data_IF_501015028327
#
_entry.id   IF_501015028327
#
_cell.length_a   1.000
_cell.length_b   1.000
_cell.length_c   1.000
_cell.angle_alpha   90.00
_cell.angle_beta   90.00
_cell.angle_gamma   90.00
#
_symmetry.space_group_name_H-M   'P 1'
#
loop_
_entity.id
_entity.type
_entity.pdbx_description
1 polymer ?
#
# COMPACT_ATOMS: atom_id res chain seq x y z
N UNK A 1 -18.26 -8.91 7.62
CA UNK A 1 -17.32 -9.20 8.88
C UNK A 1 -16.33 -8.42 9.12
N UNK A 2 -15.72 -8.03 7.94
CA UNK A 2 -14.60 -7.01 8.56
C UNK A 2 -15.25 -5.47 8.76
N UNK A 3 -16.69 -5.14 8.33
CA UNK A 3 -17.67 -4.21 8.26
C UNK A 3 -18.13 -4.34 9.65
N UNK A 4 -18.53 -5.20 10.38
CA UNK A 4 -19.31 -5.58 11.59
C UNK A 4 -17.65 -5.20 12.23
N UNK A 5 -16.69 -5.73 11.93
CA UNK A 5 -15.46 -5.20 13.20
C UNK A 5 -14.89 -3.58 13.62
N UNK A 6 -15.31 -2.78 12.02
CA UNK A 6 -14.89 -1.24 12.37
C UNK A 6 -16.32 -0.90 12.53
N UNK A 7 -17.46 -1.77 12.28
CA UNK A 7 -18.67 -1.05 13.31
C UNK A 7 -18.57 -0.86 14.59
N UNK A 8 -18.22 -1.98 14.81
CA UNK A 8 -17.90 -2.24 16.77
C UNK A 8 -16.76 -1.26 17.17
N UNK A 9 -15.81 -1.28 16.61
CA UNK A 9 -15.04 -0.26 17.19
C UNK A 9 -15.35 1.45 17.12
N UNK A 10 -16.21 1.66 15.61
CA UNK A 10 -16.40 3.17 15.88
C UNK A 10 -17.35 3.27 17.09
N UNK A 11 -18.59 2.23 17.12
CA UNK A 11 -19.32 2.27 18.11
C UNK A 11 -18.49 2.69 19.93
N UNK A 12 -17.79 1.73 19.96
CA UNK A 12 -16.81 1.56 21.06
C UNK A 12 -16.14 3.18 21.04
N UNK A 13 -15.85 3.89 20.21
CA UNK A 13 -15.36 4.92 20.14
C UNK A 13 -16.23 5.95 20.27
N UNK A 14 -17.18 5.80 19.82
CA UNK A 14 -18.66 6.44 20.13
C UNK A 14 -19.39 6.72 21.29
N UNK A 15 -18.90 5.35 22.49
CA UNK A 15 -19.21 5.30 23.53
C UNK A 15 -18.35 6.45 24.12
N UNK A 16 -16.95 6.38 24.25
CA UNK A 16 -15.80 6.29 25.06
C UNK A 16 -16.13 7.92 24.64
N UNK A 17 -16.21 8.58 23.81
CA UNK A 17 -16.47 9.99 23.24
C UNK A 17 -17.90 10.68 24.47
N UNK A 18 -18.44 9.92 23.89
CA UNK A 18 -19.56 10.44 25.05
C UNK A 18 -19.78 10.56 26.35
N UNK A 19 -19.23 9.18 26.73
CA UNK A 19 -18.67 9.06 28.09
C UNK A 19 -17.78 10.76 28.96
N UNK A 20 -16.74 10.60 27.98
CA UNK A 20 -15.73 11.44 28.52
C UNK A 20 -16.47 13.33 28.22
N UNK A 21 -17.39 12.93 26.91
CA UNK A 21 -18.16 14.37 27.45
C UNK A 21 -18.96 14.89 28.05
N UNK A 22 -19.93 13.72 28.82
CA UNK A 22 -20.37 13.86 29.95
C UNK A 22 -19.57 14.21 31.36
N UNK A 23 -18.40 12.89 31.25
CA UNK A 23 -17.87 13.90 32.52
C UNK A 23 -17.55 15.49 32.58
N UNK A 24 -17.13 15.56 31.49
CA UNK A 24 -16.22 16.98 30.76
C UNK A 24 -17.51 17.96 31.45
N UNK A 25 -18.69 17.93 30.99
CA UNK A 25 -19.73 18.49 31.03
C UNK A 25 -20.19 18.59 32.47
N UNK A 26 -19.92 17.50 33.40
CA UNK A 26 -20.58 17.55 34.94
C UNK A 26 -19.19 18.59 35.86
N UNK A 27 -17.90 18.21 35.35
CA UNK A 27 -16.95 18.98 35.79
C UNK A 27 -17.21 20.39 35.77
N UNK A 28 -17.55 21.41 34.15
CA UNK A 28 -17.56 22.13 33.99
C UNK A 28 -18.84 22.95 34.81
N UNK A 29 -19.91 21.96 34.69
CA UNK A 29 -21.19 22.56 35.38
C UNK A 29 -20.95 23.12 37.47
N UNK A 30 -19.58 22.62 37.52
CA UNK A 30 -19.39 22.62 38.99
C UNK A 30 -19.75 21.48 40.14
N UNK A 31 -20.66 20.22 39.78
CA UNK A 31 -21.33 19.05 40.46
C UNK A 31 -20.18 18.31 40.64
N UNK A 32 -20.00 18.04 42.31
CA UNK A 32 -18.85 16.84 42.45
C UNK A 32 -19.10 16.09 41.55
N UNK A 33 -17.92 15.12 41.60
CA UNK A 33 -17.97 13.78 41.05
C UNK A 33 -18.11 12.59 41.85
N UNK A 34 -19.31 12.66 42.81
CA UNK A 34 -19.95 11.71 43.97
C UNK A 34 -20.32 10.38 42.44
N UNK A 35 -19.96 8.96 42.88
CA UNK A 35 -19.93 7.65 42.56
C UNK A 35 -21.19 7.65 41.90
N UNK A 36 -22.03 9.11 41.73
CA UNK A 36 -23.94 8.97 40.43
C UNK A 36 -23.03 8.83 39.16
N UNK A 37 -22.28 9.54 38.70
CA UNK A 37 -21.65 9.28 37.42
C UNK A 37 -22.41 8.31 36.60
N UNK A 38 -21.86 6.75 37.33
CA UNK A 38 -22.69 5.78 36.57
C UNK A 38 -24.15 5.22 36.41
N UNK A 39 -24.61 6.28 37.67
CA UNK A 39 -26.11 6.26 37.24
C UNK A 39 -26.79 7.38 35.76
N UNK A 40 -26.00 7.85 35.48
CA UNK A 40 -26.06 9.13 34.46
C UNK A 40 -26.28 8.43 32.99
N UNK A 41 -25.59 6.82 33.09
CA UNK A 41 -25.78 6.10 31.85
C UNK A 41 -26.94 5.54 31.33
N UNK A 42 -27.59 5.64 30.57
CA UNK A 42 -28.71 4.98 29.97
C UNK A 42 -28.47 3.60 30.11
N UNK A 43 -29.58 3.06 30.73
CA UNK A 43 -29.10 1.36 31.12
C UNK A 43 -29.36 0.58 29.52
N UNK A 44 -30.13 1.43 27.98
CA UNK A 44 -30.00 0.48 26.83
C UNK A 44 -28.12 0.48 26.57
N UNK A 45 -27.65 1.67 27.17
CA UNK A 45 -26.09 1.92 26.58
C UNK A 45 -25.23 0.82 27.64
N UNK A 46 -25.33 0.82 28.86
CA UNK A 46 -24.83 -0.43 29.28
C UNK A 46 -24.88 -2.09 28.80
N UNK A 47 -25.86 -2.46 28.36
CA UNK A 47 -26.24 -3.14 27.74
C UNK A 47 -25.61 -3.90 26.35
N UNK A 48 -25.19 -2.71 25.45
CA UNK A 48 -25.08 -2.29 24.36
C UNK A 48 -23.34 -2.64 24.65
N UNK A 49 -22.88 -1.70 25.80
CA UNK A 49 -21.09 -2.12 26.00
C UNK A 49 -21.15 -3.42 26.69
N UNK A 50 -21.71 -3.65 27.26
CA UNK A 50 -21.70 -5.58 27.94
C UNK A 50 -21.39 -6.59 26.48
N UNK A 51 -22.75 -5.93 25.27
CA UNK A 51 -22.58 -7.06 24.22
C UNK A 51 -21.73 -7.02 23.04
N UNK A 52 -21.13 -5.58 23.75
CA UNK A 52 -19.89 -5.39 22.52
C UNK A 52 -18.72 -6.45 22.34
N UNK A 53 -18.22 -6.89 23.76
CA UNK A 53 -17.40 -7.33 23.47
C UNK A 53 -17.36 -8.62 22.67
N UNK A 54 -18.54 -9.15 23.52
CA UNK A 54 -18.98 -10.69 22.64
C UNK A 54 -19.23 -10.92 21.59
N UNK A 55 -19.60 -10.26 20.52
CA UNK A 55 -19.67 -9.88 19.64
C UNK A 55 -18.30 -9.81 18.63
N UNK A 56 -17.49 -8.93 19.52
CA UNK A 56 -16.24 -8.88 19.31
C UNK A 56 -15.29 -10.35 18.78
N UNK A 57 -15.56 -10.99 20.11
CA UNK A 57 -15.09 -12.28 20.31
C UNK A 57 -15.89 -13.22 18.64
N UNK A 58 -17.35 -13.38 19.25
CA UNK A 58 -18.02 -14.31 18.14
C UNK A 58 -17.38 -13.93 16.37
N UNK A 59 -16.96 -12.36 16.19
CA UNK A 59 -16.40 -12.35 15.36
C UNK A 59 -15.28 -12.35 14.61
N UNK A 60 -14.80 -12.43 15.97
CA UNK A 60 -13.08 -12.86 15.97
C UNK A 60 -13.13 -14.55 15.77
N UNK A 61 -13.68 -15.26 16.21
CA UNK A 61 -13.98 -16.75 15.87
C UNK A 61 -14.68 -17.14 14.90
N UNK A 62 -15.12 -16.49 13.75
CA UNK A 62 -16.21 -16.77 12.72
C UNK A 62 -14.78 -16.27 11.92
N UNK A 63 -13.93 -15.17 11.68
CA UNK A 63 -13.12 -14.70 11.38
C UNK A 63 -11.97 -15.88 11.27
N UNK A 64 -11.47 -16.18 12.94
CA UNK A 64 -10.54 -17.58 12.69
C UNK A 64 -10.72 -18.31 11.93
N UNK A 65 -12.31 -19.31 11.90
CA UNK A 65 -12.97 -19.81 11.27
C UNK A 65 -12.76 -20.16 9.78
N UNK A 66 -13.09 -18.60 9.39
CA UNK A 66 -13.40 -18.86 8.04
C UNK A 66 -12.15 -18.75 7.34
N UNK A 67 -10.84 -18.15 7.95
CA UNK A 67 -9.71 -17.89 7.59
C UNK A 67 -8.40 -18.99 7.53
N UNK A 68 -9.25 -20.51 7.91
CA UNK A 68 -8.77 -21.61 8.29
C UNK A 68 -8.62 -22.01 6.75
N UNK A 69 -10.00 -22.47 6.67
CA UNK A 69 -10.79 -22.54 5.03
C UNK A 69 -10.24 -21.75 3.48
N UNK A 70 -10.06 -20.70 4.06
CA UNK A 70 -9.68 -19.82 2.53
C UNK A 70 -7.99 -20.05 2.13
N UNK A 71 -7.58 -20.17 3.09
CA UNK A 71 -5.86 -20.47 2.52
C UNK A 71 -5.17 -21.88 2.11
N UNK A 72 -5.22 -22.30 1.38
CA UNK A 72 -4.73 -23.32 1.03
C UNK A 72 -2.95 -23.82 1.36
N UNK A 73 -2.63 -25.10 2.20
CA UNK A 73 -1.59 -25.96 2.41
C UNK A 73 -0.51 -24.94 1.41
N UNK A 74 0.14 -23.92 1.74
CA UNK A 74 1.32 -23.22 1.21
C UNK A 74 2.33 -23.68 2.44
N UNK A 75 3.35 -24.03 2.01
CA UNK A 75 4.13 -25.21 2.78
C UNK A 75 4.66 -23.62 3.39
N UNK A 76 4.83 -23.18 4.70
CA UNK A 76 5.78 -22.60 5.26
C UNK A 76 6.66 -22.75 5.46
N UNK A 77 7.60 -22.75 4.52
CA UNK A 77 9.09 -22.49 4.53
C UNK A 77 10.17 -21.45 4.19
N UNK A 78 11.18 -21.29 4.32
CA UNK A 78 12.44 -20.61 4.18
C UNK A 78 12.78 -20.73 2.55
N UNK A 79 11.98 -19.42 1.50
CA UNK A 79 12.70 -20.27 0.28
C UNK A 79 13.91 -19.53 0.13
N UNK A 80 15.37 -20.19 -0.64
CA UNK A 80 16.40 -19.78 -1.24
C UNK A 80 16.86 -20.11 -2.45
N UNK A 81 16.71 -19.39 -3.48
CA UNK A 81 15.87 -19.75 -4.47
C UNK A 81 17.31 -18.47 -5.16
N UNK A 82 18.33 -18.74 -5.31
CA UNK A 82 18.77 -17.33 -5.96
C UNK A 82 18.59 -16.91 -7.53
N UNK A 83 18.38 -15.57 -8.02
CA UNK A 83 18.70 -15.48 -9.27
C UNK A 83 19.65 -15.13 -9.93
N UNK A 84 20.38 -16.06 -10.87
CA UNK A 84 21.30 -15.59 -11.48
C UNK A 84 21.15 -14.83 -12.53
N UNK A 85 22.27 -13.65 -12.71
CA UNK A 85 22.19 -12.62 -13.07
C UNK A 85 21.02 -11.26 -13.48
N UNK A 86 21.31 -10.89 -12.79
CA UNK A 86 19.76 -9.98 -12.66
C UNK A 86 19.48 -9.24 -14.34
N UNK A 87 17.98 -8.99 -14.95
CA UNK A 87 18.02 -8.73 -15.86
C UNK A 87 16.61 -7.68 -15.42
N UNK A 88 17.04 -6.28 -14.79
CA UNK A 88 16.10 -6.23 -14.45
C UNK A 88 15.58 -5.11 -15.25
N UNK A 89 14.16 -5.15 -15.45
CA UNK A 89 13.16 -3.76 -16.02
C UNK A 89 12.57 -3.02 -15.25
N UNK A 90 12.79 -2.01 -15.37
CA UNK A 90 11.95 -0.69 -14.33
C UNK A 90 10.68 -0.19 -15.60
N UNK A 91 9.34 -0.71 -14.47
CA UNK A 91 8.44 0.35 -15.20
C UNK A 91 8.08 1.49 -14.66
N UNK A 92 8.19 2.59 -15.15
CA UNK A 92 7.99 3.61 -14.65
C UNK A 92 6.90 4.40 -14.82
N UNK A 93 6.13 4.99 -13.96
CA UNK A 93 4.33 5.68 -14.80
C UNK A 93 4.98 6.95 -14.36
N UNK A 94 4.16 7.49 -15.86
CA UNK A 94 4.75 8.98 -15.53
C UNK A 94 3.37 9.84 -15.99
N UNK A 95 3.18 11.31 -15.58
CA UNK A 95 1.75 12.51 -15.75
C UNK A 95 2.19 13.21 -15.62
N UNK A 96 2.72 13.97 -16.40
CA UNK A 96 2.50 15.80 -16.80
C UNK A 96 3.85 16.01 -15.29
N UNK A 97 5.45 15.25 -15.95
CA UNK A 97 6.44 14.79 -14.92
C UNK A 97 7.90 15.34 -15.50
N UNK A 98 7.77 16.38 -16.73
CA UNK A 98 8.53 17.30 -17.60
C UNK A 98 9.90 17.78 -16.58
N UNK A 99 9.42 17.99 -15.17
CA UNK A 99 10.75 18.59 -14.16
C UNK A 99 11.56 17.15 -13.57
N UNK A 100 11.09 16.06 -13.60
CA UNK A 100 11.51 14.69 -12.94
C UNK A 100 12.20 14.04 -13.68
N UNK A 101 11.53 13.83 -14.70
CA UNK A 101 11.19 12.00 -15.49
C UNK A 101 12.69 11.97 -16.54
N UNK A 102 13.53 13.31 -16.50
CA UNK A 102 14.84 12.74 -17.73
C UNK A 102 15.85 12.23 -16.12
N UNK A 103 15.69 13.26 -15.03
CA UNK A 103 16.50 12.78 -13.93
C UNK A 103 16.58 11.12 -13.37
N UNK A 104 14.67 11.04 -13.11
CA UNK A 104 14.28 9.72 -12.93
C UNK A 104 14.67 8.50 -13.81
N UNK A 105 14.46 8.56 -14.74
CA UNK A 105 15.35 7.92 -15.85
C UNK A 105 16.62 7.60 -16.02
N UNK A 106 17.65 8.30 -15.49
CA UNK A 106 18.78 8.25 -15.41
C UNK A 106 19.21 7.71 -14.45
N UNK A 107 18.91 8.07 -13.51
CA UNK A 107 18.92 7.31 -11.83
C UNK A 107 18.82 5.88 -11.70
N UNK A 108 17.35 5.67 -12.14
CA UNK A 108 17.44 4.41 -12.44
C UNK A 108 17.97 3.39 -13.33
N UNK A 109 18.54 3.67 -14.57
CA UNK A 109 18.97 3.43 -15.79
C UNK A 109 20.57 2.88 -15.46
N UNK A 110 21.17 3.93 -14.48
CA UNK A 110 22.61 4.07 -13.99
C UNK A 110 22.69 3.15 -12.99
N UNK A 111 21.69 2.11 -12.27
CA UNK A 111 21.17 1.14 -11.53
C UNK A 111 21.97 -0.25 -12.00
N UNK A 112 22.97 -0.58 -11.17
CA UNK A 112 23.60 -2.30 -11.88
C UNK A 112 22.33 -3.13 -12.48
N UNK A 113 22.62 -4.24 -13.52
CA UNK A 113 21.54 -5.32 -13.77
C UNK A 113 20.04 -4.39 -14.16
N UNK A 114 20.18 -2.94 -14.43
CA UNK A 114 19.33 -2.41 -15.14
C UNK A 114 19.16 -2.74 -16.49
N UNK A 115 18.27 -3.04 -17.34
CA UNK A 115 18.47 -3.23 -18.64
C UNK A 115 18.04 -2.54 -19.53
N UNK A 116 16.96 -2.21 -18.62
CA UNK A 116 16.11 -1.22 -19.73
C UNK A 116 14.85 -0.45 -18.68
N UNK A 117 15.07 0.67 -18.75
CA UNK A 117 13.67 1.45 -17.97
C UNK A 117 12.48 2.08 -19.03
N UNK A 118 11.23 1.24 -19.08
CA UNK A 118 10.11 1.70 -19.51
C UNK A 118 9.33 2.68 -19.01
N UNK A 119 9.37 3.39 -19.89
CA UNK A 119 7.99 4.99 -18.97
C UNK A 119 6.75 5.10 -19.78
N UNK A 120 6.11 4.54 -18.81
CA UNK A 120 4.44 4.79 -19.32
C UNK A 120 4.44 6.41 -19.10
N UNK A 121 3.80 6.60 -20.47
CA UNK A 121 3.45 8.42 -20.51
C UNK A 121 1.96 8.21 -20.33
N UNK A 122 1.10 8.68 -19.06
CA UNK A 122 -0.34 8.58 -18.85
C UNK A 122 -1.07 9.54 -19.29
N UNK A 123 -1.22 10.10 -20.63
CA UNK A 123 -2.36 11.10 -21.17
C UNK A 123 -1.10 12.80 -20.80
N UNK A 124 0.06 12.57 -20.61
CA UNK A 124 0.80 14.04 -20.33
C UNK A 124 0.62 15.31 -21.60
N UNK A 125 0.20 16.16 -21.08
CA UNK A 125 0.29 17.05 -22.23
C UNK A 125 1.61 18.70 -21.74
N UNK A 126 2.80 17.86 -21.36
CA UNK A 126 3.62 18.57 -21.13
C UNK A 126 4.86 17.75 -22.36
N UNK A 127 6.08 18.20 -22.01
CA UNK A 127 7.02 17.11 -22.55
C UNK A 127 7.34 16.29 -21.92
N UNK A 128 7.07 15.45 -20.80
CA UNK A 128 6.87 14.45 -19.87
C UNK A 128 7.89 13.11 -21.48
N UNK A 129 7.50 12.71 -22.57
CA UNK A 129 7.47 11.80 -23.24
C UNK A 129 8.68 11.57 -24.01
N UNK A 130 8.98 13.04 -24.18
CA UNK A 130 10.01 13.48 -25.22
C UNK A 130 11.07 13.63 -24.74
N UNK A 131 11.00 13.99 -23.28
CA UNK A 131 12.21 13.93 -22.20
C UNK A 131 12.51 12.72 -21.90
N UNK A 132 11.64 11.61 -21.39
CA UNK A 132 11.82 10.02 -20.89
C UNK A 132 12.68 9.93 -22.23
N UNK A 133 11.99 10.17 -23.57
CA UNK A 133 13.10 9.12 -24.14
C UNK A 133 14.02 10.14 -24.58
N UNK A 134 14.24 11.35 -24.83
CA UNK A 134 15.94 11.86 -24.93
C UNK A 134 16.75 11.32 -23.76
N UNK A 135 16.18 10.93 -22.58
CA UNK A 135 16.96 10.36 -21.13
C UNK A 135 17.38 8.66 -21.23
N UNK A 136 16.63 8.36 -22.53
CA UNK A 136 17.17 6.74 -23.29
C UNK A 136 16.32 5.87 -22.40
N UNK A 137 14.62 6.37 -22.20
CA UNK A 137 13.71 4.96 -22.02
C UNK A 137 13.08 4.74 -23.34
N UNK A 138 12.47 3.71 -22.89
CA UNK A 138 11.82 3.16 -23.96
C UNK A 138 10.64 3.92 -23.39
N UNK A 139 9.80 4.72 -24.22
CA UNK A 139 8.10 5.63 -23.60
C UNK A 139 7.48 4.67 -24.27
N UNK A 140 6.20 4.58 -23.87
CA UNK A 140 4.63 3.74 -23.65
C UNK A 140 3.60 4.42 -23.58
N UNK A 141 2.64 4.64 -24.76
CA UNK A 141 1.67 5.32 -24.30
C UNK A 141 0.31 4.19 -23.80
N UNK A 142 -0.39 5.40 -22.65
CA UNK A 142 -1.78 4.51 -21.96
C UNK A 142 -2.52 5.44 -22.03
N UNK A 143 -3.80 5.19 -23.10
CA UNK A 143 -4.52 6.41 -23.27
C UNK A 143 -5.71 6.48 -21.90
N UNK A 144 -5.66 5.44 -21.56
CA UNK A 144 -7.12 5.49 -20.11
C UNK A 144 -6.05 5.75 -19.02
N UNK A 145 -6.83 7.23 -19.26
CA UNK A 145 -6.46 8.08 -17.77
C UNK A 145 -6.55 7.63 -16.56
N UNK A 146 -5.35 7.05 -15.69
CA UNK A 146 -5.19 6.47 -14.39
C UNK A 146 -4.15 5.94 -13.76
N UNK A 147 -3.39 6.28 -12.56
CA UNK A 147 -2.06 5.35 -12.07
C UNK A 147 -2.39 4.30 -12.65
N UNK A 148 -3.74 3.43 -12.15
CA UNK A 148 -3.39 2.08 -12.30
C UNK A 148 -3.08 1.51 -13.66
N UNK A 149 -4.17 2.03 -14.44
CA UNK A 149 -3.95 1.84 -16.10
C UNK A 149 -2.40 1.92 -16.66
N UNK A 150 -1.51 2.92 -16.06
CA UNK A 150 -0.01 3.09 -16.32
C UNK A 150 0.65 2.03 -15.63
N UNK A 151 0.24 1.71 -14.40
CA UNK A 151 0.96 0.56 -13.56
C UNK A 151 0.92 -0.91 -14.72
N UNK A 152 -0.47 -1.15 -14.58
CA UNK A 152 -0.82 -2.43 -15.89
C UNK A 152 -0.14 -2.27 -17.28
N UNK A 153 -0.08 -1.37 -17.71
CA UNK A 153 0.87 -1.10 -19.02
C UNK A 153 2.34 -1.56 -18.85
N UNK A 154 3.00 -0.91 -18.11
CA UNK A 154 3.82 -1.23 -17.52
C UNK A 154 4.73 -2.20 -17.04
N UNK A 155 4.15 -2.97 -16.15
CA UNK A 155 4.23 -4.33 -16.02
C UNK A 155 4.08 -5.31 -16.75
N UNK A 156 3.39 -5.18 -17.63
CA UNK A 156 2.87 -5.70 -19.37
C UNK A 156 4.24 -5.72 -19.99
N UNK A 157 4.61 -4.53 -20.54
CA UNK A 157 5.64 -3.99 -21.20
C UNK A 157 6.67 -4.64 -20.49
N UNK A 158 7.07 -4.75 -19.37
CA UNK A 158 8.32 -5.40 -18.86
C UNK A 158 8.25 -7.00 -19.09
N UNK A 159 7.10 -7.51 -19.12
CA UNK A 159 7.58 -8.39 -19.08
C UNK A 159 7.58 -9.26 -21.17
N UNK A 160 7.67 -8.47 -21.31
CA UNK A 160 7.97 -8.75 -22.83
C UNK A 160 9.44 -8.60 -23.20
N UNK A 161 10.00 -7.84 -22.24
CA UNK A 161 11.56 -7.67 -22.60
C UNK A 161 11.94 -9.21 -22.33
N UNK A 162 13.19 -9.42 -23.73
CA UNK A 162 13.94 -10.59 -23.78
C UNK A 162 14.76 -11.00 -22.35
N UNK A 163 14.44 -12.42 -21.98
CA UNK A 163 15.60 -12.72 -20.47
C UNK A 163 14.99 -12.35 -19.29
N UNK A 164 14.02 -11.01 -19.18
CA UNK A 164 13.62 -10.47 -18.03
C UNK A 164 13.39 -11.06 -17.08
N UNK A 165 13.90 -11.08 -15.31
CA UNK A 165 13.53 -12.14 -14.37
C UNK A 165 13.48 -11.18 -13.31
N UNK A 166 13.73 -10.32 -12.96
CA UNK A 166 12.98 -8.83 -12.01
C UNK A 166 12.77 -7.74 -12.95
N UNK A 167 11.32 -7.06 -12.28
CA UNK A 167 10.31 -6.18 -12.50
C UNK A 167 10.39 -5.38 -11.69
N UNK A 168 10.84 -3.95 -11.68
CA UNK A 168 10.44 -2.90 -11.03
C UNK A 168 9.51 -1.82 -11.20
N UNK A 169 8.47 -1.65 -10.41
CA UNK A 169 7.53 -0.56 -10.72
C UNK A 169 8.13 0.46 -9.84
N UNK A 170 7.71 1.63 -10.39
CA UNK A 170 8.17 2.77 -9.63
C UNK A 170 7.47 4.18 -10.34
N UNK A 171 7.72 5.02 -9.49
CA UNK A 171 7.06 6.51 -10.18
C UNK A 171 8.15 7.18 -10.55
N UNK A 172 8.42 8.43 -11.79
CA UNK A 172 8.99 9.11 -12.60
C UNK A 172 9.27 10.58 -11.66
N UNK A 173 8.85 10.67 -10.75
CA UNK A 173 8.71 11.87 -9.71
C UNK A 173 9.90 12.28 -8.78
N UNK A 174 11.03 11.50 -8.63
CA UNK A 174 12.25 11.74 -8.14
C UNK A 174 11.36 11.39 -6.53
N UNK A 175 10.43 10.87 -6.59
CA UNK A 175 10.36 10.29 -4.67
C UNK A 175 11.05 9.29 -4.34
N UNK A 176 11.43 8.28 -5.25
CA UNK A 176 12.45 7.06 -4.92
C UNK A 176 13.65 7.05 -5.23
N UNK A 177 14.35 6.36 -4.86
CA UNK A 177 15.90 6.40 -4.83
C UNK A 177 16.74 5.43 -5.67
N UNK A 178 16.76 5.67 -7.19
CA UNK A 178 17.23 3.82 -7.45
C UNK A 178 18.09 3.24 -6.92
N UNK A 179 19.30 3.83 -6.20
CA UNK A 179 20.00 3.04 -5.50
C UNK A 179 19.33 1.90 -4.07
N UNK A 180 18.10 2.37 -4.04
CA UNK A 180 17.28 1.66 -2.86
C UNK A 180 16.92 -0.03 -3.78
N UNK A 181 17.75 -0.45 -5.59
CA UNK A 181 17.65 -1.61 -5.74
C UNK A 181 18.25 -2.42 -5.27
N UNK A 182 19.40 -2.07 -4.50
CA UNK A 182 20.30 -2.76 -4.21
C UNK A 182 20.00 -3.64 -2.34
N UNK A 183 18.93 -2.84 -1.77
CA UNK A 183 18.08 -3.65 -0.90
C UNK A 183 17.23 -4.27 -1.30
N UNK A 184 16.23 -3.94 -2.46
CA UNK A 184 14.98 -4.64 -2.35
C UNK A 184 15.26 -5.65 -3.46
N UNK A 185 16.27 -6.07 -4.40
CA UNK A 185 16.86 -7.15 -5.65
C UNK A 185 17.14 -8.48 -4.84
N UNK A 186 18.36 -8.49 -3.50
CA UNK A 186 18.55 -9.04 -2.97
C UNK A 186 17.38 -10.12 -1.89
N UNK A 187 16.33 -9.64 -2.00
CA UNK A 187 15.83 -9.92 -1.28
C UNK A 187 14.41 -11.37 -1.47
N UNK A 188 14.93 -10.93 -3.02
CA UNK A 188 13.85 -11.36 -4.12
C UNK A 188 13.96 -12.55 -4.65
N UNK A 189 15.36 -13.48 -3.84
CA UNK A 189 15.91 -14.98 -3.33
C UNK A 189 15.07 -15.57 -2.29
N UNK A 190 14.51 -14.76 -1.80
CA UNK A 190 13.59 -15.48 -1.00
C UNK A 190 11.93 -15.59 -1.11
N UNK A 191 11.97 -14.14 -1.50
CA UNK A 191 10.15 -13.81 -1.89
C UNK A 191 9.60 -13.98 -3.21
N UNK A 192 8.37 -13.75 -3.71
CA UNK A 192 8.43 -13.28 -4.98
C UNK A 192 8.14 -12.38 -5.39
N UNK A 193 7.75 -11.05 -3.95
CA UNK A 193 7.46 -9.47 -4.51
C UNK A 193 7.99 -8.70 -3.55
N UNK A 194 9.04 -7.71 -3.62
CA UNK A 194 9.39 -6.79 -2.38
C UNK A 194 8.74 -5.46 -2.71
N UNK A 195 8.50 -5.03 -1.78
CA UNK A 195 7.76 -3.59 -1.23
C UNK A 195 8.32 -3.01 -0.70
N UNK A 196 8.45 -1.99 -1.15
CA UNK A 196 9.09 -0.86 -0.32
C UNK A 196 8.05 0.03 0.60
N UNK A 197 8.70 0.33 2.03
CA UNK A 197 7.64 0.91 3.40
C UNK A 197 8.64 2.23 3.33
N UNK A 198 7.78 3.17 3.40
CA UNK A 198 8.02 4.89 3.38
C UNK A 198 7.89 4.96 5.22
N UNK A 199 7.36 4.08 5.91
CA UNK A 199 7.05 4.85 7.77
C UNK A 199 8.34 4.45 8.34
N UNK A 200 9.47 4.61 7.85
CA UNK A 200 10.83 4.59 8.62
C UNK A 200 11.48 6.36 8.05
N UNK A 201 11.66 6.89 9.74
CA UNK A 201 12.17 8.55 9.65
C UNK A 201 13.05 8.76 8.89
N UNK A 202 14.43 7.70 9.53
CA UNK A 202 15.17 8.08 8.94
C UNK A 202 16.00 8.00 7.72
N UNK A 203 14.41 7.10 6.86
CA UNK A 203 14.58 7.22 5.33
C UNK A 203 14.15 8.03 4.81
N UNK A 204 13.84 8.80 5.11
CA UNK A 204 12.50 9.84 4.87
C UNK A 204 13.11 11.29 5.30
N UNK A 205 12.77 12.47 3.59
CA UNK A 205 13.71 13.51 3.95
C UNK A 205 12.30 14.27 4.44
N UNK A 206 13.04 15.28 5.34
CA UNK A 206 12.68 16.20 6.09
C UNK A 206 11.15 17.27 5.14
N UNK A 207 12.13 17.85 4.07
CA UNK A 207 10.72 18.20 3.14
C UNK A 207 9.66 17.05 2.20
N UNK A 208 10.07 16.00 2.46
CA UNK A 208 8.95 15.29 1.90
C UNK A 208 7.45 15.35 1.97
N UNK A 209 6.73 14.97 1.21
CA UNK A 209 4.95 15.38 0.99
C UNK A 209 4.49 14.28 2.18
N UNK A 210 5.20 13.50 2.50
CA UNK A 210 4.63 12.16 3.74
C UNK A 210 4.41 12.59 4.88
N UNK A 211 3.49 13.38 5.65
CA UNK A 211 2.86 13.82 6.18
C UNK A 211 3.02 12.78 7.64
N UNK A 212 2.80 12.91 8.72
CA UNK A 212 2.29 11.70 9.67
C UNK A 212 0.92 11.55 9.29
N UNK A 213 0.30 12.00 8.82
CA UNK A 213 -1.42 12.22 8.68
C UNK A 213 -1.61 10.89 7.26
N UNK A 214 -0.74 10.97 6.28
CA UNK A 214 0.00 9.99 5.37
C UNK A 214 0.46 8.42 5.73
N UNK A 215 1.56 8.78 6.69
CA UNK A 215 2.06 7.61 7.80
C UNK A 215 1.43 6.82 8.58
N UNK A 216 0.04 7.37 9.12
CA UNK A 216 -0.88 6.43 9.91
C UNK A 216 -1.78 6.33 8.96
N UNK A 217 -2.57 7.19 8.09
CA UNK A 217 -3.41 6.55 7.00
C UNK A 217 -3.07 5.28 6.46
N UNK A 218 -1.64 4.91 6.34
CA UNK A 218 -1.32 3.76 5.34
C UNK A 218 -0.96 2.79 6.44
N UNK A 219 -0.72 2.62 7.45
CA UNK A 219 -0.55 2.28 8.42
C UNK A 219 -1.64 1.32 8.72
N UNK A 220 -2.65 1.85 9.17
CA UNK A 220 -3.87 1.47 9.51
C UNK A 220 -4.26 0.83 8.12
N UNK A 221 -4.48 1.34 7.27
CA UNK A 221 -4.96 0.66 5.71
C UNK A 221 -4.11 -1.05 5.69
N UNK A 222 -2.93 -0.96 5.70
CA UNK A 222 -1.90 -1.94 5.99
C UNK A 222 -2.45 -2.94 7.25
N UNK A 223 -2.56 -2.45 8.48
CA UNK A 223 -3.22 -3.25 9.66
C UNK A 223 -4.36 -4.19 9.26
N UNK A 224 -5.32 -3.45 7.91
CA UNK A 224 -6.82 -3.86 7.83
C UNK A 224 -6.46 -5.03 6.85
N UNK A 225 -5.56 -4.50 5.91
CA UNK A 225 -4.72 -5.86 4.49
C UNK A 225 -4.57 -6.94 5.70
N UNK A 226 -3.45 -6.52 6.37
CA UNK A 226 -3.07 -7.86 7.33
C UNK A 226 -3.43 -8.71 7.95
N UNK A 227 -4.83 -8.09 8.50
CA UNK A 227 -6.04 -8.71 9.53
C UNK A 227 -7.27 -9.50 8.15
N UNK A 228 -7.34 -8.84 7.33
CA UNK A 228 -8.06 -9.63 6.00
C UNK A 228 -7.25 -11.10 5.65
N UNK A 229 -6.30 -11.16 5.56
CA UNK A 229 -5.50 -12.47 5.22
C UNK A 229 -4.67 -12.84 6.07
N UNK A 230 -4.78 -12.61 7.28
CA UNK A 230 -4.52 -13.54 8.43
C UNK A 230 -4.82 -14.91 8.88
N UNK A 231 -4.28 -15.63 9.10
CA UNK A 231 -4.28 -16.87 8.73
C UNK A 231 -4.01 -17.75 10.77
N UNK A 232 -4.61 -18.61 11.58
CA UNK A 232 -3.77 -19.12 12.66
C UNK A 232 -2.56 -19.98 11.87
N UNK A 233 -2.48 -20.39 11.12
CA UNK A 233 -1.30 -21.75 10.57
C UNK A 233 -0.06 -20.70 10.56
N UNK A 234 -0.22 -19.57 10.22
CA UNK A 234 1.10 -18.57 10.11
C UNK A 234 0.98 -17.63 10.26
N UNK A 235 0.21 -17.47 12.17
CA UNK A 235 0.39 -16.13 12.71
C UNK A 235 0.61 -14.43 11.44
N UNK A 236 -0.51 -14.92 10.63
CA UNK A 236 -0.73 -13.81 9.46
C UNK A 236 0.90 -14.08 8.57
N UNK A 237 0.62 -14.35 7.07
CA UNK A 237 1.20 -14.32 6.04
C UNK A 237 2.04 -13.17 6.02
N UNK A 238 1.85 -11.82 6.01
CA UNK A 238 2.82 -10.76 5.69
C UNK A 238 2.55 -9.71 6.94
N UNK A 239 3.83 -9.07 7.38
CA UNK A 239 3.83 -7.95 7.88
C UNK A 239 3.49 -6.82 7.22
N UNK A 240 2.88 -5.55 7.43
CA UNK A 240 2.92 -4.72 6.17
C UNK A 240 2.58 -3.03 7.35
N UNK A 241 3.23 -1.84 6.77
CA UNK A 241 2.88 -1.23 7.24
C UNK A 241 2.98 -0.05 6.35
N UNK A 242 2.90 -0.19 5.04
CA UNK A 242 2.40 0.91 3.81
C UNK A 242 1.62 0.02 2.88
N UNK A 243 1.03 0.09 2.63
CA UNK A 243 -0.12 -0.52 1.67
C UNK A 243 -0.04 0.28 0.06
N UNK A 244 0.42 1.76 0.39
CA UNK A 244 0.28 2.67 -0.49
C UNK A 244 1.84 3.15 -1.00
N UNK A 245 2.66 2.55 -1.01
CA UNK A 245 4.19 2.44 -1.31
C UNK A 245 4.12 2.05 -3.20
N UNK A 246 4.74 2.57 -3.83
CA UNK A 246 4.58 2.17 -5.50
C UNK A 246 6.06 1.46 -5.57
N UNK A 247 6.55 1.54 -4.99
CA UNK A 247 8.08 1.27 -5.42
C UNK A 247 8.52 -0.59 -5.20
N UNK A 248 8.22 -1.01 -6.02
CA UNK A 248 8.39 -2.92 -5.84
C UNK A 248 9.02 -3.06 -6.61
N UNK A 249 9.71 -4.40 -6.12
CA UNK A 249 10.47 -5.45 -6.99
C UNK A 249 9.91 -6.67 -6.77
N UNK A 250 9.87 -7.60 -8.22
CA UNK A 250 8.47 -8.62 -8.52
C UNK A 250 9.02 -9.74 -9.12
N UNK A 251 9.42 -10.88 -9.22
CA UNK A 251 9.98 -11.99 -9.88
C UNK A 251 8.82 -11.60 -11.23
N UNK A 252 9.59 -11.93 -12.33
CA UNK A 252 8.65 -12.04 -13.58
C UNK A 252 7.51 -13.12 -13.91
N UNK A 253 8.17 -14.50 -13.07
CA UNK A 253 7.41 -15.11 -13.27
C UNK A 253 6.40 -15.31 -12.36
N UNK A 254 6.46 -14.95 -10.95
CA UNK A 254 5.38 -14.00 -9.79
C UNK A 254 4.33 -13.21 -10.61
N UNK A 255 5.45 -12.10 -11.30
CA UNK A 255 4.29 -10.88 -11.96
C UNK A 255 3.35 -11.63 -13.35
N UNK A 256 3.91 -13.12 -13.76
CA UNK A 256 2.72 -13.91 -14.54
C UNK A 256 2.00 -14.45 -14.29
N UNK A 257 1.70 -14.65 -13.16
CA UNK A 257 0.68 -15.61 -12.30
C UNK A 257 -0.47 -14.25 -11.92
N UNK A 258 -0.33 -12.92 -11.89
CA UNK A 258 -0.75 -11.74 -11.00
C UNK A 258 -1.47 -11.47 -11.98
N UNK A 259 -0.44 -10.96 -13.36
CA UNK A 259 -1.11 -9.83 -13.95
C UNK A 259 -2.38 -9.90 -14.39
N UNK A 260 -2.68 -10.69 -15.19
CA UNK A 260 -4.38 -11.06 -15.77
C UNK A 260 -5.73 -10.65 -14.38
N UNK A 261 -5.07 -10.73 -13.25
CA UNK A 261 -6.00 -10.15 -12.23
C UNK A 261 -5.95 -8.87 -11.57
N UNK A 262 -4.65 -8.15 -12.23
CA UNK A 262 -5.10 -6.79 -12.19
C UNK A 262 -5.51 -5.91 -12.75
N UNK A 263 -7.12 -5.49 -11.86
CA UNK A 263 -7.99 -4.69 -12.74
C UNK A 263 -8.26 -3.44 -12.21
N UNK A 264 -7.66 -2.39 -11.42
CA UNK A 264 -7.79 -1.33 -11.16
C UNK A 264 -6.95 -0.75 -11.34
N UNK A 265 -7.63 0.55 -12.21
CA UNK A 265 -6.74 1.63 -13.06
C UNK A 265 -6.42 2.83 -12.23
N UNK A 266 -7.44 3.12 -10.60
CA UNK A 266 -7.18 4.05 -10.24
C UNK A 266 -6.11 3.82 -9.17
N UNK A 267 -5.62 4.69 -8.17
CA UNK A 267 -4.66 5.19 -7.04
C UNK A 267 -4.79 3.81 -6.01
N UNK A 268 -6.14 3.21 -6.19
CA UNK A 268 -6.11 1.90 -4.98
C UNK A 268 -5.28 0.67 -5.83
N UNK A 269 -4.77 0.97 -6.81
CA UNK A 269 -3.78 0.00 -7.82
C UNK A 269 -2.84 -0.94 -6.74
N UNK A 270 -1.94 0.07 -6.08
CA UNK A 270 -0.79 -0.21 -5.04
C UNK A 270 -1.99 -1.69 -3.87
N UNK A 271 -2.54 -0.80 -3.15
CA UNK A 271 -3.02 -2.33 -2.20
C UNK A 271 -3.75 -3.33 -3.04
N UNK A 272 -4.45 -3.00 -4.22
CA UNK A 272 -4.96 -3.83 -5.51
C UNK A 272 -4.16 -4.92 -5.36
N UNK A 273 -2.90 -4.74 -6.28
CA UNK A 273 -1.66 -5.55 -6.55
C UNK A 273 -1.41 -6.80 -5.41
N UNK A 274 -1.03 -5.84 -3.91
CA UNK A 274 -0.64 -6.21 -3.00
C UNK A 274 -1.76 -7.88 -2.34
N UNK A 275 -2.58 -7.24 -2.38
CA UNK A 275 -4.20 -8.41 -2.72
C UNK A 275 -3.69 -9.62 -3.04
N UNK A 276 -3.65 -9.00 -4.49
CA UNK A 276 -3.60 -9.69 -5.55
C UNK A 276 -2.56 -11.09 -5.41
N UNK A 277 -1.33 -10.32 -4.67
CA UNK A 277 -0.49 -11.40 -4.57
C UNK A 277 -0.43 -12.32 -3.81
N UNK A 278 -0.99 -11.68 -2.01
CA UNK A 278 -1.23 -12.64 -1.60
C UNK A 278 -2.33 -13.84 -1.80
N UNK A 279 -3.39 -12.89 -1.85
CA UNK A 279 -4.44 -13.85 -2.57
C UNK A 279 -4.16 -15.08 -3.45
N UNK A 280 -2.92 -15.37 -4.31
CA UNK A 280 -2.13 -16.09 -4.86
C UNK A 280 -1.17 -17.00 -4.48
N UNK A 281 -0.75 -16.31 -2.94
CA UNK A 281 -0.11 -17.38 -2.13
C UNK A 281 1.51 -16.86 -2.59
N UNK A 282 1.70 -15.71 -3.24
CA UNK A 282 3.00 -15.17 -3.45
C UNK A 282 3.70 -14.58 -2.44
N UNK A 283 4.97 -15.01 -2.11
CA UNK A 283 5.93 -14.49 -0.66
C UNK A 283 5.76 -13.20 -0.94
N UNK A 284 5.38 -12.51 -0.05
CA UNK A 284 5.68 -10.65 0.35
C UNK A 284 6.25 -9.97 1.51
N UNK A 285 7.24 -9.33 0.91
CA UNK A 285 7.95 -8.90 2.35
C UNK A 285 7.89 -6.83 2.09
N UNK A 286 7.95 -6.79 2.90
CA UNK A 286 8.23 -4.51 3.29
C UNK A 286 10.03 -4.66 3.53
N UNK A 287 10.17 -3.95 2.90
CA UNK A 287 11.96 -3.45 3.04
C UNK A 287 11.41 -1.51 3.01
N UNK A 288 12.05 -1.22 3.94
CA UNK A 288 12.62 0.27 4.07
C UNK A 288 13.09 1.56 2.75
N UNK A 289 12.78 1.95 2.43
CA UNK A 289 13.16 2.40 1.26
C UNK A 289 13.13 3.65 1.12
N UNK A 290 14.40 4.93 1.04
CA UNK A 290 14.41 6.02 1.08
C UNK A 290 13.30 6.90 0.39
N UNK A 291 12.71 8.18 1.04
CA UNK A 291 11.48 8.78 0.14
C UNK A 291 12.10 10.23 0.41
N UNK A 292 11.96 11.00 -0.73
CA UNK A 292 12.56 12.33 -1.19
C UNK A 292 11.40 12.53 -1.69
N UNK A 293 11.78 14.45 -1.63
CA UNK A 293 10.93 15.29 -2.08
C UNK A 293 10.06 15.05 -3.59
N UNK A 294 9.31 14.91 -3.57
CA UNK A 294 8.63 15.37 -5.17
C UNK A 294 9.07 16.07 -5.99
N UNK A 295 9.83 15.96 -7.02
CA UNK A 295 9.99 17.07 -8.30
C UNK A 295 8.35 17.62 -8.95
N UNK A 296 8.29 18.81 -8.91
CA UNK A 296 7.00 19.42 -9.40
C UNK A 296 5.65 19.21 -8.42
N UNK A 297 4.34 18.86 -8.95
CA UNK A 297 3.19 19.29 -8.32
C UNK A 297 2.77 17.63 -7.66
N UNK A 298 1.81 17.45 -7.00
CA UNK A 298 1.68 16.48 -6.12
C UNK A 298 -0.03 16.07 -7.35
N UNK A 299 -0.65 15.00 -7.80
CA UNK A 299 -1.76 15.39 -8.34
C UNK A 299 -2.44 14.07 -8.04
N UNK A 300 -1.64 13.44 -7.21
CA UNK A 300 -2.21 12.50 -6.42
C UNK A 300 -3.18 12.88 -5.15
N UNK A 301 -2.73 11.76 -3.78
CA UNK A 301 -3.11 12.16 -2.58
C UNK A 301 -2.30 13.25 -2.15
N UNK A 302 -1.22 13.72 -2.28
CA UNK A 302 -0.14 15.06 -1.84
C UNK A 302 -0.98 16.40 -2.20
N UNK A 303 -1.84 16.26 -3.01
CA UNK A 303 -2.61 17.25 -3.71
C UNK A 303 -3.38 18.16 -2.59
N UNK A 304 -4.03 17.44 -1.96
CA UNK A 304 -4.68 18.33 -0.31
C UNK A 304 -5.18 16.91 0.30
N UNK A 305 -5.21 17.39 1.41
CA UNK A 305 -5.91 16.30 2.35
C UNK A 305 -7.03 15.98 2.13
N UNK A 306 -7.69 16.79 2.06
CA UNK A 306 -9.21 16.33 1.72
C UNK A 306 -9.48 15.26 0.52
N UNK A 307 -8.60 14.92 -0.50
CA UNK A 307 -7.95 14.48 -1.94
C UNK A 307 -7.35 13.44 -1.24
N UNK A 308 -6.81 13.11 -0.61
CA UNK A 308 -5.35 12.05 0.25
C UNK A 308 -6.49 11.06 0.81
N UNK A 309 -8.15 11.66 2.08
CA UNK A 309 -8.71 10.91 2.28
C UNK A 309 -9.80 10.56 1.96
N UNK A 310 -10.40 11.07 0.31
CA UNK A 310 -11.14 10.54 -0.82
C UNK A 310 -10.24 9.22 -1.36
N UNK A 311 -8.95 9.47 -1.54
CA UNK A 311 -8.24 8.00 -1.91
C UNK A 311 -7.86 6.99 -0.59
N UNK A 312 -7.97 7.91 0.35
CA UNK A 312 -7.84 6.56 1.04
C UNK A 312 -8.93 5.84 1.90
N UNK A 313 -10.42 6.37 1.69
CA UNK A 313 -12.11 6.25 1.84
C UNK A 313 -11.72 4.98 0.53
N UNK A 314 -11.60 4.98 -0.51
CA UNK A 314 -10.98 3.82 -1.51
C UNK A 314 -10.77 3.07 -1.28
N UNK A 315 -9.50 3.29 -0.82
CA UNK A 315 -8.41 2.11 -0.80
C UNK A 315 -8.92 1.25 0.09
N UNK A 316 -9.33 1.75 1.41
CA UNK A 316 -10.32 1.12 2.61
C UNK A 316 -11.76 0.40 1.70
N UNK A 317 -11.90 0.88 1.54
CA UNK A 317 -13.63 0.00 0.50
C UNK A 317 -12.93 -0.78 -0.54
N UNK A 318 -11.99 -0.94 -1.05
CA UNK A 318 -11.04 -1.85 -2.09
C UNK A 318 -10.76 -2.81 -1.28
N UNK A 319 -10.08 -2.50 -0.04
CA UNK A 319 -9.89 -3.57 0.96
C UNK A 319 -10.87 -4.32 1.49
N UNK A 320 -12.02 -3.77 2.04
CA UNK A 320 -13.17 -4.53 2.23
C UNK A 320 -14.19 -5.20 1.60
N UNK A 321 -14.14 -4.77 0.40
CA UNK A 321 -14.94 -5.57 -0.54
C UNK A 321 -14.08 -6.61 -1.57
N UNK A 322 -12.75 -6.67 -1.46
CA UNK A 322 -11.67 -7.44 -2.37
C UNK A 322 -12.21 -8.90 -1.67
#
# INVERSE_FOLDING_TARGET
>A
MFALVVGTVLSYAALALWSLGTIVSSLLAGRPADGSLLVAVPRPMLWVAAALPILLAVEALLFTVLSIRRWGDTPHGVRWEIIPNHNIVVAMTAFNDEVSISEAVQEFRSQPDVREVIVVDNNSTDRTGDLAAAAGARVVQEPRQGYGYACMRGLKEALEFPKVNVVVLVEGDMTFAGKDLSKLVPYLDNVDMVVGTRTTQELTTEDSQLSWFYVWGNMFLAKMTQVKFWDIKHWGRVRLTDVGCTMRAIRAEALRQILDNLRVGGHHFSPHMLMVAISKGLKVVEIPVTFRRRWGVSKGAGSSKLKGLGIGLRMMWHILTY
#
